data_IF_064361415775
#
_entry.id   IF_064361415775
#
_cell.length_a   1.000
_cell.length_b   1.000
_cell.length_c   1.000
_cell.angle_alpha   90.00
_cell.angle_beta   90.00
_cell.angle_gamma   90.00
#
_symmetry.space_group_name_H-M   'P 1'
#
loop_
_entity.id
_entity.type
_entity.pdbx_description
1 polymer ?
#
# COMPACT_ATOMS: atom_id res chain seq x y z
N UNK A 1 4.80 -2.84 -21.83
CA UNK A 1 3.35 -1.43 -22.03
C UNK A 1 2.56 -2.44 -22.76
N UNK A 2 2.69 -3.54 -23.51
CA UNK A 2 2.25 -4.34 -24.18
C UNK A 2 1.19 -5.72 -23.51
N UNK A 3 1.34 -6.29 -22.40
CA UNK A 3 1.12 -6.96 -21.66
C UNK A 3 -0.48 -6.06 -20.90
N UNK A 4 0.33 -5.02 -20.13
CA UNK A 4 -1.18 -4.08 -19.76
C UNK A 4 -2.40 -3.62 -20.70
N UNK A 5 -1.38 -3.76 -22.03
CA UNK A 5 -3.20 -3.11 -23.21
C UNK A 5 -3.90 -4.06 -23.40
N UNK A 6 -3.09 -5.57 -23.36
CA UNK A 6 -4.36 -6.67 -23.07
C UNK A 6 -5.23 -6.72 -22.09
N UNK A 7 -5.06 -6.36 -20.98
CA UNK A 7 -5.55 -6.46 -19.59
C UNK A 7 -6.94 -4.74 -19.57
N UNK A 8 -6.47 -3.94 -20.12
CA UNK A 8 -7.66 -2.42 -20.40
C UNK A 8 -8.21 -2.74 -22.01
N UNK A 9 -7.83 -3.79 -23.03
CA UNK A 9 -8.54 -4.40 -23.91
C UNK A 9 -9.86 -5.10 -23.75
N UNK A 10 -9.08 -6.37 -22.53
CA UNK A 10 -10.62 -7.50 -22.49
C UNK A 10 -11.77 -6.46 -20.67
N UNK A 11 -10.83 -5.53 -19.87
CA UNK A 11 -11.88 -4.96 -19.15
C UNK A 11 -12.66 -3.89 -20.58
N UNK A 12 -11.97 -3.56 -21.60
CA UNK A 12 -13.31 -2.37 -22.19
C UNK A 12 -13.93 -3.32 -23.13
N UNK A 13 -13.56 -4.34 -23.60
CA UNK A 13 -14.75 -5.65 -24.43
C UNK A 13 -15.78 -5.91 -23.52
N UNK A 14 -15.45 -6.58 -22.55
CA UNK A 14 -16.12 -7.57 -21.63
C UNK A 14 -16.24 -7.21 -20.47
N UNK A 15 -15.61 -6.35 -19.68
CA UNK A 15 -16.00 -6.05 -18.09
C UNK A 15 -16.16 -4.48 -18.02
N UNK A 16 -16.93 -3.78 -19.05
CA UNK A 16 -16.93 -2.35 -18.66
C UNK A 16 -17.25 -1.62 -17.26
N UNK A 17 -17.51 -2.61 -16.75
CA UNK A 17 -18.20 -2.54 -15.45
C UNK A 17 -17.16 -2.12 -14.23
N UNK A 18 -16.10 -2.98 -14.48
CA UNK A 18 -15.02 -3.12 -13.57
C UNK A 18 -13.85 -2.51 -13.60
N UNK A 19 -13.39 -1.97 -12.50
CA UNK A 19 -12.25 -0.62 -12.63
C UNK A 19 -11.37 -1.47 -12.72
N UNK A 20 -10.17 -1.10 -13.70
CA UNK A 20 -9.30 -0.95 -13.73
C UNK A 20 -8.00 -0.41 -12.80
N UNK A 21 -7.18 -0.57 -11.81
CA UNK A 21 -6.79 -0.47 -10.94
C UNK A 21 -5.28 0.11 -11.36
N UNK A 22 -4.69 1.06 -11.76
CA UNK A 22 -2.57 0.77 -11.55
C UNK A 22 -2.76 2.47 -12.34
N UNK A 23 -1.56 2.38 -12.43
CA UNK A 23 -0.63 1.41 -12.04
C UNK A 23 0.05 0.79 -10.82
N UNK A 24 -0.37 -0.33 -10.88
CA UNK A 24 0.49 -0.86 -9.34
C UNK A 24 1.59 -0.88 -9.25
N UNK A 25 2.79 0.35 -7.96
CA UNK A 25 4.15 0.20 -8.32
C UNK A 25 3.91 -0.53 -6.53
N UNK A 26 5.32 -1.05 -6.12
CA UNK A 26 5.77 -1.73 -5.41
C UNK A 26 6.89 -0.54 -4.70
N UNK A 27 6.69 -0.96 -2.79
CA UNK A 27 7.59 0.65 -2.28
C UNK A 27 7.19 1.58 -3.03
N UNK A 28 8.24 2.42 -2.85
CA UNK A 28 8.60 3.88 -3.58
C UNK A 28 9.09 3.94 -4.53
N UNK A 29 9.03 3.46 -5.78
CA UNK A 29 9.50 3.37 -7.14
C UNK A 29 9.39 3.89 -7.85
N UNK A 30 8.85 5.13 -7.77
CA UNK A 30 8.59 6.98 -8.18
C UNK A 30 8.87 6.69 -9.76
N UNK A 31 10.27 6.42 -10.00
CA UNK A 31 10.71 6.18 -12.09
C UNK A 31 10.09 4.94 -12.78
N UNK A 32 9.09 4.20 -11.79
CA UNK A 32 8.22 3.16 -12.41
C UNK A 32 7.06 3.24 -12.50
N UNK A 33 6.17 4.70 -11.61
CA UNK A 33 5.25 5.28 -11.78
C UNK A 33 4.90 6.16 -13.11
N UNK A 34 6.22 7.07 -12.69
CA UNK A 34 6.72 7.96 -13.86
C UNK A 34 6.34 7.35 -15.29
N UNK A 35 7.13 5.96 -15.69
CA UNK A 35 7.47 5.41 -16.92
C UNK A 35 5.68 4.93 -17.22
N UNK A 36 5.11 4.22 -16.07
CA UNK A 36 3.45 4.03 -16.84
C UNK A 36 2.12 4.51 -16.92
N UNK A 37 2.77 6.09 -16.55
CA UNK A 37 1.84 7.36 -16.10
C UNK A 37 2.26 8.16 -17.20
N UNK A 38 3.60 8.14 -17.71
CA UNK A 38 3.80 8.82 -18.93
C UNK A 38 4.21 8.42 -20.18
N UNK A 39 3.21 7.72 -21.03
CA UNK A 39 4.39 7.22 -22.32
C UNK A 39 2.93 7.09 -23.25
N UNK A 40 3.35 6.84 -24.78
CA UNK A 40 2.27 6.63 -25.59
C UNK A 40 1.55 5.94 -25.64
N UNK A 41 1.37 4.48 -25.11
CA UNK A 41 0.49 3.83 -25.42
C UNK A 41 -1.17 4.24 -24.89
N UNK A 42 -2.09 3.61 -25.34
CA UNK A 42 -3.87 4.56 -25.35
C UNK A 42 -4.11 3.37 -24.25
N UNK A 43 -3.85 3.32 -23.08
CA UNK A 43 -4.28 3.08 -21.83
C UNK A 43 -4.90 3.74 -21.03
N UNK A 44 -5.67 3.49 -19.97
CA UNK A 44 -6.31 4.67 -18.96
C UNK A 44 -6.44 3.85 -17.74
N UNK A 45 -6.32 3.91 -16.57
CA UNK A 45 -6.35 3.33 -15.38
C UNK A 45 -7.65 4.18 -14.62
N UNK A 46 -8.66 3.24 -14.49
CA UNK A 46 -9.94 4.08 -13.39
C UNK A 46 -9.38 4.87 -12.05
N UNK A 47 -8.53 3.71 -11.63
CA UNK A 47 -7.89 4.51 -10.02
C UNK A 47 -6.61 4.08 -10.15
N UNK A 48 -5.45 4.83 -9.12
CA UNK A 48 -4.25 4.60 -9.30
C UNK A 48 -3.68 3.86 -8.25
N UNK A 49 -3.55 2.27 -8.19
CA UNK A 49 -2.71 1.55 -7.15
C UNK A 49 -1.55 1.87 -6.69
N UNK A 50 -1.10 1.52 -5.15
CA UNK A 50 0.21 1.47 -5.02
C UNK A 50 0.29 0.58 -3.86
N UNK A 51 1.24 -0.51 -3.90
CA UNK A 51 1.50 -1.13 -2.96
C UNK A 51 2.61 -0.12 -1.80
N UNK A 52 2.32 0.85 -1.00
CA UNK A 52 3.19 2.21 -0.38
C UNK A 52 3.73 2.07 0.73
N UNK A 53 4.64 1.25 0.41
CA UNK A 53 5.66 0.75 2.07
C UNK A 53 6.51 2.05 2.10
N UNK A 54 6.82 2.23 3.45
CA UNK A 54 7.78 3.03 4.28
C UNK A 54 9.15 2.21 4.64
N UNK A 55 10.05 2.17 3.66
CA UNK A 55 11.59 1.43 3.51
C UNK A 55 11.50 0.69 4.18
N UNK A 56 10.74 -0.57 4.24
CA UNK A 56 10.08 -1.63 4.83
C UNK A 56 10.47 -1.98 6.17
N UNK A 57 10.89 -0.74 7.08
CA UNK A 57 11.10 -0.72 8.46
C UNK A 57 10.99 0.65 9.10
N UNK A 58 11.02 0.25 10.47
CA UNK A 58 10.63 1.91 11.43
C UNK A 58 9.35 2.10 10.61
N UNK A 59 9.31 3.53 11.74
CA UNK A 59 8.00 4.10 11.45
C UNK A 59 7.66 5.20 10.19
N UNK A 60 6.48 5.09 9.74
CA UNK A 60 6.33 6.02 8.68
C UNK A 60 6.66 7.86 8.20
N UNK A 61 6.68 8.13 9.47
CA UNK A 61 7.64 9.50 9.02
C UNK A 61 9.47 9.32 9.52
N UNK A 62 10.09 8.62 8.96
CA UNK A 62 11.24 8.09 8.65
C UNK A 62 11.48 8.10 7.13
N UNK A 63 12.44 8.63 6.67
CA UNK A 63 12.53 9.35 5.41
C UNK A 63 13.45 8.39 4.65
N UNK A 64 12.98 7.83 3.86
CA UNK A 64 13.77 7.19 2.06
C UNK A 64 14.59 8.26 1.58
N UNK A 65 15.52 8.25 1.06
CA UNK A 65 16.50 8.99 0.16
C UNK A 65 16.26 10.22 0.97
N UNK A 66 16.49 10.97 2.26
CA UNK A 66 16.74 11.86 2.85
C UNK A 66 15.21 12.89 3.23
N UNK A 67 14.15 12.81 2.69
CA UNK A 67 12.77 13.49 2.09
C UNK A 67 11.66 12.83 2.19
N UNK A 68 11.93 11.64 1.62
CA UNK A 68 10.43 10.67 1.52
C UNK A 68 10.25 10.01 2.76
N UNK A 69 9.40 10.67 3.71
CA UNK A 69 8.34 10.02 4.45
C UNK A 69 7.09 9.70 3.79
N UNK A 70 6.61 9.17 4.46
CA UNK A 70 5.15 8.60 4.24
C UNK A 70 4.27 9.83 3.18
N UNK A 71 3.88 11.13 4.53
CA UNK A 71 3.01 11.97 3.87
C UNK A 71 3.97 12.65 2.84
N UNK A 72 5.46 12.94 2.47
CA UNK A 72 5.93 12.91 0.70
C UNK A 72 6.24 12.33 0.08
N UNK A 73 5.78 11.02 0.15
CA UNK A 73 5.72 10.07 -0.65
C UNK A 73 4.33 9.66 -0.97
N UNK A 74 3.12 9.83 -0.80
CA UNK A 74 2.24 10.29 -0.99
C UNK A 74 1.82 11.84 -1.33
N UNK A 75 2.68 12.65 -1.37
CA UNK A 75 2.50 13.74 -2.23
C UNK A 75 2.90 13.79 -4.11
N UNK A 76 3.84 13.06 -3.61
CA UNK A 76 4.85 12.36 -4.49
C UNK A 76 3.70 12.27 -5.84
N UNK A 77 3.24 10.83 -5.59
CA UNK A 77 2.39 10.15 -5.85
C UNK A 77 0.83 10.93 -6.86
N UNK A 78 0.54 11.66 -5.44
CA UNK A 78 -0.31 12.64 -5.94
C UNK A 78 -0.29 13.54 -7.02
N UNK A 79 0.73 14.39 -6.96
CA UNK A 79 1.54 15.04 -8.13
C UNK A 79 1.33 14.32 -9.47
N UNK A 80 2.01 13.00 -9.70
CA UNK A 80 2.01 12.12 -10.69
C UNK A 80 0.60 12.04 -11.31
N UNK A 81 -0.11 11.62 -10.21
CA UNK A 81 -1.49 11.15 -10.83
C UNK A 81 -2.37 12.38 -11.30
N UNK A 82 -2.18 13.30 -10.72
CA UNK A 82 -2.89 14.78 -11.41
C UNK A 82 -2.21 15.37 -12.53
N UNK A 83 -1.35 15.54 -12.96
CA UNK A 83 -0.51 15.40 -13.92
C UNK A 83 -0.44 14.56 -15.35
N UNK A 84 -1.25 13.13 -14.75
CA UNK A 84 -0.87 11.88 -15.91
C UNK A 84 -1.77 11.98 -16.76
N UNK A 85 -1.62 11.77 -17.79
CA UNK A 85 -3.43 11.39 -18.97
C UNK A 85 -3.09 9.51 -18.87
N UNK A 86 -3.26 9.42 -18.22
CA UNK A 86 -3.71 8.11 -18.05
C UNK A 86 -4.33 7.75 -17.04
N UNK A 87 -4.52 8.60 -15.78
CA UNK A 87 -5.23 8.48 -14.51
C UNK A 87 -6.55 9.07 -15.16
N UNK A 88 -8.14 7.95 -14.46
CA UNK A 88 -9.23 9.38 -15.12
C UNK A 88 -10.14 9.86 -13.90
N UNK A 89 -8.92 9.64 -12.61
CA UNK A 89 -9.76 9.74 -11.52
C UNK A 89 -8.08 10.38 -10.71
N UNK A 90 -8.63 11.40 -9.58
CA UNK A 90 -7.68 11.59 -8.56
C UNK A 90 -7.40 10.61 -7.77
N UNK A 91 -7.93 9.90 -7.26
CA UNK A 91 -8.20 8.64 -6.37
C UNK A 91 -7.14 8.17 -6.46
N UNK A 92 -6.67 7.63 -5.35
CA UNK A 92 -5.48 6.88 -5.03
C UNK A 92 -6.04 5.41 -3.88
N UNK A 93 -5.63 4.39 -4.42
CA UNK A 93 -6.00 3.20 -3.45
C UNK A 93 -4.41 2.42 -3.02
N UNK A 94 -4.01 2.64 -1.94
CA UNK A 94 -2.56 1.81 -1.24
C UNK A 94 -3.25 0.64 -0.77
N UNK A 95 -2.66 -0.24 -1.87
CA UNK A 95 -3.84 -1.46 -1.99
C UNK A 95 -2.49 -2.86 -1.28
N UNK A 96 -1.29 -2.65 -0.91
CA UNK A 96 -0.78 -3.19 0.91
C UNK A 96 0.27 -2.16 0.71
N UNK A 97 0.10 -2.24 2.53
CA UNK A 97 1.09 -2.47 3.41
C UNK A 97 1.47 -2.82 4.45
N UNK A 98 2.19 -3.68 5.19
CA UNK A 98 2.18 -3.50 6.47
C UNK A 98 3.68 -3.55 7.24
N UNK A 99 3.82 -4.18 8.43
CA UNK A 99 5.23 -4.60 8.85
C UNK A 99 5.54 -6.05 9.29
N UNK A 100 6.54 -6.14 8.84
CA UNK A 100 7.11 -7.76 9.79
C UNK A 100 7.41 -7.58 10.88
N UNK A 101 7.30 -8.80 11.51
CA UNK A 101 7.00 -8.68 12.77
C UNK A 101 8.34 -9.59 13.60
N UNK A 102 9.54 -9.27 14.67
CA UNK A 102 10.31 -10.01 15.03
C UNK A 102 9.79 -11.41 15.96
N UNK A 103 11.02 -12.01 15.90
CA UNK A 103 10.73 -13.68 16.12
C UNK A 103 10.11 -14.14 15.97
N UNK A 104 9.40 -14.28 14.44
CA UNK A 104 8.53 -14.83 13.72
C UNK A 104 8.90 -15.65 12.48
N UNK A 105 10.39 -16.04 12.60
CA UNK A 105 10.79 -16.60 11.67
C UNK A 105 10.68 -18.23 11.62
N UNK A 106 10.06 -18.89 10.61
CA UNK A 106 10.63 -17.96 9.18
C UNK A 106 9.64 -17.42 8.40
N UNK A 107 8.44 -17.04 9.28
CA UNK A 107 7.44 -16.54 8.64
C UNK A 107 7.15 -14.84 8.10
N UNK A 108 8.38 -14.49 8.77
CA UNK A 108 8.33 -13.15 8.25
C UNK A 108 9.28 -12.84 6.78
N UNK A 109 8.68 -12.47 5.81
CA UNK A 109 9.25 -12.24 4.59
C UNK A 109 10.95 -11.51 4.17
N UNK A 110 11.21 -11.08 5.27
CA UNK A 110 12.33 -10.63 5.88
C UNK A 110 13.54 -11.06 6.61
N UNK A 111 14.85 -10.25 6.61
CA UNK A 111 15.40 -10.97 8.15
C UNK A 111 15.12 -9.80 9.44
N UNK A 112 15.37 -10.89 10.57
CA UNK A 112 14.96 -10.18 11.93
C UNK A 112 15.33 -8.38 12.00
N UNK A 113 16.29 -8.24 11.21
CA UNK A 113 16.85 -7.21 11.03
C UNK A 113 15.85 -5.49 10.39
N UNK A 114 14.97 -6.20 10.05
CA UNK A 114 13.59 -5.50 9.58
C UNK A 114 12.74 -5.23 9.80
N UNK A 115 12.53 -6.35 11.04
CA UNK A 115 11.20 -6.64 11.88
C UNK A 115 10.93 -5.78 12.97
N UNK A 116 9.51 -5.26 13.52
CA UNK A 116 9.61 -4.38 14.51
C UNK A 116 8.70 -5.35 15.62
N UNK A 117 8.88 -4.70 16.44
CA UNK A 117 7.91 -5.20 17.42
C UNK A 117 6.18 -5.19 17.64
N UNK A 118 5.53 -5.86 17.93
CA UNK A 118 3.64 -5.70 17.97
C UNK A 118 3.58 -4.43 18.51
N UNK A 119 4.12 -3.61 19.11
CA UNK A 119 4.43 -2.42 19.77
C UNK A 119 4.42 -1.39 19.54
N UNK A 120 5.41 -1.30 17.94
CA UNK A 120 6.27 -0.56 17.23
C UNK A 120 5.42 -0.87 16.14
N UNK A 121 4.68 -1.98 15.68
CA UNK A 121 3.79 -1.92 14.24
C UNK A 121 2.09 -1.52 14.71
N UNK A 122 1.61 -1.60 16.09
CA UNK A 122 0.41 -0.70 16.47
C UNK A 122 0.90 0.97 16.45
N UNK A 123 2.12 1.21 16.85
CA UNK A 123 1.86 2.73 16.62
C UNK A 123 2.10 3.21 15.17
N UNK A 124 3.58 2.00 14.39
CA UNK A 124 3.66 2.72 13.06
C UNK A 124 1.84 2.55 12.04
N UNK A 125 1.26 1.82 12.51
CA UNK A 125 -0.22 1.39 11.45
C UNK A 125 -1.35 2.52 12.14
N UNK A 126 -1.16 3.13 13.16
CA UNK A 126 -2.56 4.39 13.36
C UNK A 126 -1.58 5.38 12.77
N UNK A 127 -0.19 5.91 13.27
CA UNK A 127 0.13 7.05 12.00
C UNK A 127 0.05 7.00 10.94
N UNK A 128 0.33 5.65 10.30
CA UNK A 128 -0.07 5.22 8.43
C UNK A 128 -1.33 5.84 8.23
N UNK A 129 -2.47 5.19 9.06
CA UNK A 129 -3.94 5.80 8.19
C UNK A 129 -4.07 7.12 8.92
N UNK A 130 -3.46 8.11 9.99
CA UNK A 130 -3.43 9.11 10.32
C UNK A 130 -2.99 9.71 9.07
N UNK A 131 -1.62 9.57 8.87
CA UNK A 131 -1.19 10.56 7.83
C UNK A 131 -1.90 10.24 6.53
N UNK A 132 -2.06 8.99 5.77
CA UNK A 132 -3.31 8.87 4.87
C UNK A 132 -4.26 9.65 5.33
N UNK A 133 -5.13 9.56 6.38
CA UNK A 133 -6.32 10.34 6.14
C UNK A 133 -5.89 12.09 6.38
N UNK A 134 -5.16 12.58 6.75
CA UNK A 134 -4.98 14.20 6.77
C UNK A 134 -4.11 14.36 5.87
N UNK A 135 -3.56 13.73 4.34
CA UNK A 135 -3.03 13.68 3.41
C UNK A 135 -4.65 14.62 2.41
N UNK A 136 -5.59 14.28 2.58
CA UNK A 136 -6.73 14.35 1.80
C UNK A 136 -6.93 13.36 0.95
N UNK A 137 -5.40 12.94 0.16
CA UNK A 137 -4.59 12.37 -1.22
C UNK A 137 -5.25 11.20 -1.45
N UNK A 138 -5.40 9.71 -0.46
CA UNK A 138 -5.59 8.81 -0.30
C UNK A 138 -7.15 8.52 -0.28
N UNK A 139 -7.48 7.89 -1.03
CA UNK A 139 -8.93 7.19 -1.36
C UNK A 139 -9.21 6.27 -0.60
N UNK A 140 -8.96 5.38 -0.30
CA UNK A 140 -8.58 3.77 0.69
C UNK A 140 -7.06 3.33 0.58
N UNK A 141 -7.22 2.92 1.95
CA UNK A 141 -5.99 1.90 2.38
C UNK A 141 -6.19 0.58 2.50
N UNK A 142 -5.91 -0.55 1.89
CA UNK A 142 -5.67 -2.16 2.17
C UNK A 142 -4.25 -2.52 2.90
N UNK A 143 -5.07 -3.15 4.29
CA UNK A 143 -3.96 -3.74 4.88
C UNK A 143 -3.85 -5.05 4.55
N UNK A 144 -2.65 -5.36 4.43
CA UNK A 144 -2.23 -6.43 3.99
C UNK A 144 -1.35 -7.54 4.74
N UNK A 145 -1.33 -8.80 4.59
CA UNK A 145 -2.85 -9.35 4.80
C UNK A 145 -2.97 -9.47 6.33
N UNK A 146 -4.28 -9.77 6.57
CA UNK A 146 -5.14 -9.65 8.06
C UNK A 146 -4.33 -10.95 8.65
N UNK A 147 -4.55 -12.71 8.04
CA UNK A 147 -4.03 -13.31 8.81
C UNK A 147 -2.70 -13.98 7.98
N UNK A 148 -1.32 -13.48 8.77
CA UNK A 148 -0.28 -13.78 8.57
C UNK A 148 0.53 -14.18 9.92
N UNK A 149 1.01 -14.91 10.24
CA UNK A 149 2.22 -15.09 11.27
C UNK A 149 3.02 -13.34 11.58
N UNK A 150 4.28 -13.90 10.11
CA UNK A 150 5.21 -12.83 10.11
C UNK A 150 5.09 -11.19 9.89
N UNK A 151 3.67 -10.82 9.34
CA UNK A 151 3.51 -9.31 9.46
C UNK A 151 1.92 -9.44 9.42
N UNK A 152 1.06 -10.31 9.96
CA UNK A 152 -0.63 -9.97 9.62
C UNK A 152 -0.90 -9.49 11.32
N UNK A 153 -2.46 -9.50 11.23
CA UNK A 153 -3.00 -8.94 12.22
C UNK A 153 -3.52 -10.53 13.16
N UNK A 154 -3.20 -11.27 12.70
CA UNK A 154 -3.68 -12.99 13.39
C UNK A 154 -2.24 -13.63 12.96
N UNK A 155 -2.00 -14.31 14.35
CA UNK A 155 -0.90 -15.36 14.37
C UNK A 155 -2.14 -17.18 14.28
N UNK A 156 -1.98 -17.90 12.86
CA UNK A 156 -2.54 -19.00 12.49
C UNK A 156 -2.33 -20.58 13.22
N UNK A 157 -0.62 -20.50 13.49
CA UNK A 157 0.44 -21.52 13.17
C UNK A 157 -0.55 -22.31 14.23
N UNK A 158 -0.02 -23.69 14.71
CA UNK A 158 -0.50 -24.83 15.48
C UNK A 158 -1.65 -24.96 15.44
N UNK A 159 -2.49 -24.80 14.90
CA UNK A 159 -4.02 -24.76 15.25
C UNK A 159 -4.32 -23.74 15.64
N UNK A 160 -3.83 -22.37 16.36
CA UNK A 160 -4.37 -21.91 16.97
C UNK A 160 -4.76 -20.31 16.39
N UNK A 161 -5.90 -19.39 17.31
CA UNK A 161 -5.34 -18.46 16.35
C UNK A 161 -5.46 -17.49 17.48
N UNK A 162 -4.39 -16.64 17.24
CA UNK A 162 -3.89 -15.89 18.53
C UNK A 162 -4.22 -13.84 17.20
N UNK A 163 -4.48 -13.41 18.23
CA UNK A 163 -4.73 -11.79 17.52
C UNK A 163 -3.43 -10.74 18.16
N UNK A 164 -3.07 -10.23 17.56
CA UNK A 164 -1.61 -9.51 18.05
C UNK A 164 -2.69 -8.38 18.41
N UNK A 165 -1.81 -7.46 18.91
CA UNK A 165 -1.81 -6.00 19.46
C UNK A 165 -2.97 -5.30 18.76
N UNK A 166 -2.19 -5.33 17.41
CA UNK A 166 -2.79 -4.20 16.34
C UNK A 166 -4.17 -5.17 15.65
N UNK A 167 -4.07 -5.94 16.31
CA UNK A 167 -5.73 -6.48 15.47
C UNK A 167 -6.60 -5.23 15.89
N UNK A 168 -6.43 -5.41 16.99
CA UNK A 168 -7.88 -4.90 18.50
C UNK A 168 -7.78 -3.17 17.87
N UNK A 169 -6.59 -2.20 17.77
CA UNK A 169 -6.31 -1.23 17.60
C UNK A 169 -6.60 -1.02 15.94
N UNK A 170 -6.73 -1.97 14.72
CA UNK A 170 -7.09 -1.98 13.92
C UNK A 170 -8.45 -2.01 13.83
N UNK A 171 -9.59 -2.73 14.72
CA UNK A 171 -10.99 -3.09 14.76
C UNK A 171 -11.25 -1.68 15.27
N UNK A 172 -10.53 -1.10 16.41
CA UNK A 172 -11.30 -0.01 17.04
C UNK A 172 -11.51 0.97 16.05
N UNK A 173 -10.23 1.27 15.03
CA UNK A 173 -9.77 2.50 13.88
C UNK A 173 -11.11 1.97 13.06
N UNK A 174 -11.91 0.82 12.84
CA UNK A 174 -12.56 0.89 11.69
C UNK A 174 -14.49 1.03 12.36
N UNK A 175 -14.29 1.21 13.53
CA UNK A 175 -15.69 1.32 14.25
C UNK A 175 -15.80 2.68 14.42
N UNK A 176 -14.87 3.83 14.59
CA UNK A 176 -14.68 4.80 14.37
C UNK A 176 -15.16 5.59 12.96
N UNK A 177 -16.41 6.27 12.65
CA UNK A 177 -17.12 6.69 11.76
C UNK A 177 -17.05 7.80 11.95
#
# INVERSE_FOLDING_TARGET
>A
MNFYMVAFKIKEDKYPNIKLLGPSVIDFEYYYNARAMFNLKKIKYDITSSLLYVDRRGAPQNSQYGIFDLKNKIDMLFSLVKMSPKTLSDDIYITEVNWPISNTAPYAPTSEKECVSCDDYTKYMLDYFKIAQYSRKIKRVYWHQLIAPGYGLVDNRDGKILKYPQFYVFKELLQKK
#
